data_IF_353268159035
#
_entry.id   IF_353268159035
#
_cell.length_a   1.000
_cell.length_b   1.000
_cell.length_c   1.000
_cell.angle_alpha   90.00
_cell.angle_beta   90.00
_cell.angle_gamma   90.00
#
_symmetry.space_group_name_H-M   'P 1'
#
loop_
_entity.id
_entity.type
_entity.pdbx_description
1 polymer ?
#
# COMPACT_ATOMS: atom_id res chain seq x y z
N UNK A 1 45.67 0.10 21.59
CA UNK A 1 46.04 -0.75 20.32
C UNK A 1 45.79 -2.32 21.16
N UNK A 2 44.75 -3.21 21.00
CA UNK A 2 44.47 -4.73 21.30
C UNK A 2 43.77 -5.04 19.78
N UNK A 3 44.88 -5.43 19.15
CA UNK A 3 45.05 -6.63 18.15
C UNK A 3 44.03 -7.63 18.89
N UNK A 4 43.14 -7.97 18.01
CA UNK A 4 42.16 -9.43 17.95
C UNK A 4 43.06 -10.43 16.75
N UNK A 5 43.57 -11.55 17.06
CA UNK A 5 43.74 -12.62 16.05
C UNK A 5 42.27 -13.92 16.42
N UNK A 6 41.59 -13.97 15.77
CA UNK A 6 41.25 -15.17 15.20
C UNK A 6 41.78 -16.14 14.72
N UNK A 7 42.10 -17.55 15.34
CA UNK A 7 42.71 -18.67 14.82
C UNK A 7 41.40 -19.51 14.64
N UNK A 8 40.97 -19.49 13.24
CA UNK A 8 40.18 -20.68 13.07
C UNK A 8 40.66 -21.67 12.26
N UNK A 9 40.47 -23.11 12.99
CA UNK A 9 41.18 -24.40 12.58
C UNK A 9 40.46 -24.70 11.42
N UNK A 10 41.56 -25.28 10.26
CA UNK A 10 40.89 -26.06 9.46
C UNK A 10 40.94 -27.47 9.28
N UNK A 11 39.64 -28.01 9.21
CA UNK A 11 39.07 -29.44 9.53
C UNK A 11 39.12 -29.98 7.97
N UNK A 12 39.81 -30.57 7.78
CA UNK A 12 39.98 -31.26 6.51
C UNK A 12 39.23 -32.34 6.60
N UNK A 13 37.97 -32.50 6.16
CA UNK A 13 36.98 -33.85 6.09
C UNK A 13 36.77 -34.40 4.52
N UNK A 14 37.65 -35.49 4.38
CA UNK A 14 37.34 -36.46 3.46
C UNK A 14 35.99 -37.16 3.30
N UNK A 15 35.35 -37.29 2.70
CA UNK A 15 33.61 -37.79 2.30
C UNK A 15 33.18 -38.00 1.17
N UNK A 16 33.34 -39.01 0.80
CA UNK A 16 32.42 -39.81 -0.13
C UNK A 16 31.91 -38.79 -0.66
N UNK A 17 31.83 -38.99 -2.58
CA UNK A 17 31.06 -39.00 -3.60
C UNK A 17 29.45 -40.10 -3.44
N UNK A 18 28.58 -39.36 -3.08
CA UNK A 18 26.96 -39.82 -3.27
C UNK A 18 26.54 -39.31 -4.80
N UNK A 19 26.98 -40.10 -5.55
CA UNK A 19 25.57 -39.43 -7.25
C UNK A 19 23.99 -39.77 -6.47
N UNK A 20 23.55 -38.99 -5.84
CA UNK A 20 22.27 -38.66 -6.13
C UNK A 20 21.63 -38.38 -7.46
N UNK A 21 21.34 -39.26 -8.51
CA UNK A 21 20.32 -38.52 -9.41
C UNK A 21 19.66 -38.36 -9.19
N UNK A 22 18.99 -36.89 -9.01
CA UNK A 22 18.18 -35.92 -9.03
C UNK A 22 17.22 -36.00 -10.25
N UNK A 23 16.15 -37.31 -9.76
CA UNK A 23 15.36 -37.06 -11.20
C UNK A 23 14.78 -35.54 -11.35
N UNK A 24 14.55 -34.83 -12.25
CA UNK A 24 13.55 -33.67 -12.58
C UNK A 24 12.68 -33.87 -12.93
N UNK A 25 11.66 -34.36 -11.99
CA UNK A 25 10.41 -33.73 -12.45
C UNK A 25 9.96 -33.20 -12.34
N UNK A 26 8.93 -32.76 -13.78
CA UNK A 26 8.43 -31.20 -14.21
C UNK A 26 7.82 -30.44 -13.03
N UNK A 27 8.14 -29.83 -12.69
CA UNK A 27 6.85 -28.35 -11.83
C UNK A 27 5.75 -28.44 -12.94
N UNK A 28 4.69 -29.00 -12.59
CA UNK A 28 3.64 -28.34 -13.33
C UNK A 28 3.65 -26.24 -13.28
N UNK A 29 3.57 -26.02 -14.49
CA UNK A 29 3.53 -24.70 -14.52
C UNK A 29 2.18 -24.33 -14.49
N UNK A 30 1.44 -23.39 -13.40
CA UNK A 30 0.41 -23.45 -13.19
C UNK A 30 0.24 -22.15 -13.75
N UNK A 31 -0.37 -22.16 -14.94
CA UNK A 31 -0.42 -20.70 -15.78
C UNK A 31 -2.35 -20.37 -15.64
N UNK A 32 -2.51 -19.28 -15.00
CA UNK A 32 -3.53 -18.67 -14.90
C UNK A 32 -4.36 -18.34 -13.53
N UNK A 33 -3.97 -18.15 -12.48
CA UNK A 33 -4.44 -17.23 -11.61
C UNK A 33 -4.64 -15.78 -11.30
N UNK A 34 -3.63 -15.11 -12.29
CA UNK A 34 -3.00 -13.49 -12.09
C UNK A 34 -4.08 -12.26 -11.97
N UNK A 35 -5.50 -12.74 -13.73
CA UNK A 35 -6.10 -11.70 -13.73
C UNK A 35 -7.74 -11.51 -12.87
N UNK A 36 -8.25 -12.91 -12.50
CA UNK A 36 -8.92 -13.18 -11.70
C UNK A 36 -8.91 -12.63 -9.99
N UNK A 37 -7.51 -12.47 -9.67
CA UNK A 37 -7.28 -12.16 -8.44
C UNK A 37 -6.93 -10.33 -7.76
N UNK A 38 -6.39 -10.30 -9.14
CA UNK A 38 -6.36 -8.59 -9.84
C UNK A 38 -7.81 -8.49 -9.70
N UNK A 39 -8.73 -8.19 -10.30
CA UNK A 39 -10.00 -8.08 -10.37
C UNK A 39 -10.87 -7.77 -9.22
N UNK A 40 -10.53 -8.53 -8.12
CA UNK A 40 -11.16 -9.19 -6.88
C UNK A 40 -10.56 -8.16 -5.86
N UNK A 41 -9.35 -7.68 -5.91
CA UNK A 41 -8.58 -7.05 -5.40
C UNK A 41 -9.22 -5.35 -5.37
N UNK A 42 -9.43 -5.23 -6.61
CA UNK A 42 -9.69 -4.08 -7.36
C UNK A 42 -10.68 -3.65 -6.69
N UNK A 43 -12.08 -4.51 -6.77
CA UNK A 43 -13.66 -4.53 -6.72
C UNK A 43 -14.08 -4.54 -5.03
N UNK A 44 -13.05 -4.94 -4.55
CA UNK A 44 -12.56 -4.97 -2.78
C UNK A 44 -12.47 -3.74 -2.07
N UNK A 45 -11.37 -3.04 -3.21
CA UNK A 45 -10.95 -1.49 -2.86
C UNK A 45 -12.13 -0.51 -3.18
N UNK A 46 -12.78 -0.95 -3.88
CA UNK A 46 -13.61 0.30 -4.80
C UNK A 46 -14.78 -0.28 -3.98
N UNK A 47 -15.31 -1.25 -3.42
CA UNK A 47 -16.27 -1.42 -2.02
C UNK A 47 -15.99 -0.62 -0.88
N UNK A 48 -14.63 -1.07 -0.31
CA UNK A 48 -14.21 -0.55 0.55
C UNK A 48 -13.94 1.52 0.65
N UNK A 49 -14.05 1.65 -0.52
CA UNK A 49 -14.12 3.37 -0.86
C UNK A 49 -15.43 3.75 -0.59
N UNK A 50 -16.50 3.36 -1.26
CA UNK A 50 -17.83 3.44 -1.09
C UNK A 50 -18.24 3.30 0.41
N UNK A 51 -18.29 2.27 0.88
CA UNK A 51 -18.33 2.62 2.26
C UNK A 51 -18.15 3.39 3.09
N UNK A 52 -16.70 3.82 3.23
CA UNK A 52 -16.04 4.78 3.81
C UNK A 52 -17.07 6.29 3.55
N UNK A 53 -17.37 6.71 2.19
CA UNK A 53 -18.27 7.68 1.73
C UNK A 53 -19.55 7.52 2.35
N UNK A 54 -20.34 6.11 2.25
CA UNK A 54 -21.45 6.25 3.30
C UNK A 54 -22.17 7.08 4.39
N UNK A 55 -20.29 6.44 5.35
CA UNK A 55 -20.39 7.34 6.35
C UNK A 55 -20.16 8.41 7.17
N UNK A 56 -20.05 9.67 5.34
CA UNK A 56 -19.47 10.61 5.87
C UNK A 56 -20.50 11.90 5.69
N UNK A 57 -21.15 12.18 6.01
CA UNK A 57 -21.93 13.53 6.13
C UNK A 57 -21.42 14.61 4.53
N UNK A 58 -22.23 15.25 4.37
CA UNK A 58 -21.86 16.19 3.29
C UNK A 58 -20.17 16.96 3.98
N UNK A 59 -20.59 17.54 5.24
CA UNK A 59 -19.50 18.63 5.38
C UNK A 59 -18.66 17.76 5.80
N UNK A 60 -18.71 16.03 6.21
CA UNK A 60 -17.19 15.77 6.28
C UNK A 60 -16.53 15.21 5.35
N UNK A 61 -17.31 15.07 4.16
CA UNK A 61 -16.86 14.76 2.50
C UNK A 61 -16.30 15.94 2.22
N UNK A 62 -16.32 17.48 2.67
CA UNK A 62 -16.03 18.49 2.17
C UNK A 62 -14.21 18.18 2.95
N UNK A 63 -14.04 18.27 4.37
CA UNK A 63 -13.20 18.31 5.07
C UNK A 63 -12.30 17.01 4.76
N UNK A 64 -13.13 15.83 4.43
CA UNK A 64 -12.20 14.56 4.03
C UNK A 64 -11.41 15.21 2.52
N UNK A 65 -11.57 15.50 1.70
CA UNK A 65 -11.51 16.14 0.61
C UNK A 65 -10.45 16.91 0.35
N UNK A 66 -10.77 18.05 1.22
CA UNK A 66 -9.44 19.33 1.96
C UNK A 66 -8.54 18.49 2.13
N UNK A 67 -8.58 17.56 3.39
CA UNK A 67 -7.11 16.87 3.81
C UNK A 67 -6.32 15.87 2.71
N UNK A 68 -7.45 15.68 1.69
CA UNK A 68 -6.72 14.61 0.98
C UNK A 68 -6.11 15.52 -0.06
N UNK A 69 -6.71 16.48 -0.65
CA UNK A 69 -5.41 17.41 -1.56
C UNK A 69 -4.06 18.29 -0.77
N UNK A 70 -4.72 18.10 0.77
CA UNK A 70 -3.58 19.47 1.20
C UNK A 70 -2.12 17.90 1.50
N UNK A 71 -2.72 16.58 1.58
CA UNK A 71 -2.03 15.52 1.99
C UNK A 71 -1.09 14.95 0.91
N UNK A 72 -1.82 14.81 -0.66
CA UNK A 72 -1.08 14.78 -1.49
C UNK A 72 -0.85 15.89 -2.21
N UNK A 73 -0.36 16.84 -2.24
CA UNK A 73 0.10 18.26 -2.82
C UNK A 73 1.17 19.09 -2.16
N UNK A 74 1.65 18.20 -0.44
CA UNK A 74 2.22 19.01 0.73
C UNK A 74 3.34 18.05 1.16
N UNK A 75 2.21 17.16 1.20
CA UNK A 75 2.88 15.91 1.63
C UNK A 75 4.05 15.50 0.88
N UNK A 76 5.46 14.52 1.71
CA UNK A 76 6.06 13.63 1.28
C UNK A 76 5.71 12.25 1.45
N UNK A 77 6.24 11.64 0.55
CA UNK A 77 6.12 10.08 1.04
C UNK A 77 5.99 9.52 2.38
N UNK A 78 5.40 8.44 2.84
CA UNK A 78 5.37 8.07 4.49
C UNK A 78 5.18 9.24 5.92
N UNK A 79 4.80 10.27 5.24
CA UNK A 79 4.13 11.43 6.03
C UNK A 79 2.22 11.55 6.27
N UNK A 80 2.30 11.41 7.54
CA UNK A 80 1.19 10.88 7.70
C UNK A 80 0.15 12.66 8.06
N UNK A 81 -1.16 12.84 7.13
CA UNK A 81 -1.87 13.73 7.92
C UNK A 81 -2.82 13.20 8.45
N UNK A 82 -3.08 14.23 9.65
CA UNK A 82 -4.53 14.09 10.71
C UNK A 82 -5.28 14.77 10.63
N UNK A 83 -6.67 14.43 9.88
CA UNK A 83 -7.74 15.56 10.49
C UNK A 83 -8.92 14.90 11.05
N UNK A 84 -9.64 16.07 11.52
CA UNK A 84 -10.62 15.51 12.52
C UNK A 84 -11.85 16.45 12.50
N UNK A 85 -13.57 15.58 13.00
CA UNK A 85 -14.17 16.83 13.19
C UNK A 85 -14.72 16.10 14.41
N UNK A 86 -14.26 16.44 15.52
CA UNK A 86 -14.22 16.59 17.43
C UNK A 86 -16.35 16.41 17.68
N UNK A 87 -16.68 17.24 16.84
CA UNK A 87 -18.13 17.29 17.14
C UNK A 87 -18.99 16.06 16.71
N UNK A 88 -18.26 15.40 15.53
CA UNK A 88 -18.70 13.59 14.88
C UNK A 88 -17.87 13.03 15.37
N UNK A 89 -17.20 13.04 16.01
CA UNK A 89 -15.93 11.50 16.55
C UNK A 89 -15.49 11.19 15.40
N UNK A 90 -15.37 12.04 14.24
CA UNK A 90 -14.68 11.57 13.16
C UNK A 90 -12.82 11.90 13.37
N UNK A 91 -12.36 10.88 13.04
CA UNK A 91 -10.88 11.13 12.62
C UNK A 91 -10.27 10.34 11.38
N UNK A 92 -9.83 11.33 10.68
CA UNK A 92 -9.07 10.84 8.96
C UNK A 92 -7.83 10.89 9.42
N UNK A 93 -7.22 9.45 8.88
CA UNK A 93 -5.72 9.86 8.17
C UNK A 93 -5.47 9.71 7.05
N UNK A 94 -4.57 10.30 6.21
CA UNK A 94 -3.79 10.20 4.91
C UNK A 94 -2.66 9.98 4.70
N UNK A 95 -2.03 9.26 4.27
CA UNK A 95 -0.92 8.76 4.06
C UNK A 95 -0.32 8.34 2.98
N UNK A 96 0.23 9.56 1.71
CA UNK A 96 0.98 8.87 0.69
C UNK A 96 2.32 8.34 0.84
N UNK A 97 2.05 7.05 -0.32
CA UNK A 97 3.00 5.89 0.08
C UNK A 97 4.40 6.25 -1.09
N UNK A 98 3.84 6.23 -2.50
CA UNK A 98 4.91 6.30 -3.49
C UNK A 98 4.05 6.94 -4.61
N UNK A 99 4.90 7.51 -5.13
CA UNK A 99 4.92 8.14 -6.23
C UNK A 99 5.30 7.80 -7.81
N UNK A 100 4.33 7.93 -8.93
CA UNK A 100 4.54 7.24 -10.04
C UNK A 100 3.84 7.76 -11.15
N UNK A 101 3.69 7.37 -12.77
CA UNK A 101 3.00 8.23 -13.57
C UNK A 101 2.23 6.99 -14.06
N UNK A 102 1.05 6.85 -14.90
CA UNK A 102 0.39 6.35 -15.27
C UNK A 102 0.68 6.53 -16.52
N UNK A 103 -0.41 5.47 -17.14
CA UNK A 103 -0.08 4.96 -19.11
C UNK A 103 -0.11 6.51 -19.77
N UNK A 104 -1.30 7.63 -18.82
CA UNK A 104 -1.59 8.57 -19.27
C UNK A 104 -0.80 9.92 -19.19
N UNK A 105 0.24 9.35 -18.63
CA UNK A 105 1.28 10.22 -18.37
C UNK A 105 0.64 11.71 -16.50
N UNK A 106 -0.11 11.30 -16.29
CA UNK A 106 -0.56 11.78 -14.98
C UNK A 106 0.53 11.50 -13.75
N UNK A 107 0.36 12.29 -12.87
CA UNK A 107 0.94 11.99 -11.83
C UNK A 107 -0.05 11.53 -11.05
N UNK A 108 0.40 10.13 -10.39
CA UNK A 108 -0.75 9.11 -9.56
C UNK A 108 0.31 9.13 -7.81
N UNK A 109 -0.35 8.56 -7.27
CA UNK A 109 0.52 8.58 -5.56
C UNK A 109 -0.64 6.91 -5.28
N UNK A 110 0.20 6.35 -5.00
CA UNK A 110 -0.43 5.16 -3.89
C UNK A 110 -0.62 5.93 -2.28
N UNK A 111 -1.96 5.40 -1.45
CA UNK A 111 -2.48 6.49 -0.50
C UNK A 111 -3.35 5.23 0.50
N UNK A 112 -2.40 5.62 1.69
CA UNK A 112 -3.17 4.91 2.95
C UNK A 112 -4.14 5.44 3.23
N UNK A 113 -5.67 5.51 3.61
CA UNK A 113 -6.74 6.08 3.68
C UNK A 113 -6.87 5.41 4.84
N UNK A 114 -7.60 6.04 5.88
CA UNK A 114 -8.32 5.53 6.96
C UNK A 114 -9.30 6.31 7.80
N UNK A 115 -10.41 6.28 8.59
CA UNK A 115 -11.29 6.28 8.95
C UNK A 115 -11.80 5.56 10.16
N UNK A 116 -12.38 6.85 11.17
CA UNK A 116 -12.76 6.17 12.57
C UNK A 116 -13.80 7.28 13.03
N UNK A 117 -14.69 6.74 13.06
CA UNK A 117 -15.92 7.76 13.12
C UNK A 117 -16.86 6.44 14.22
N UNK A 118 -16.83 6.75 16.17
CA UNK A 118 -17.17 5.83 16.83
C UNK A 118 -16.61 4.69 17.15
N UNK A 119 -17.04 3.39 17.16
CA UNK A 119 -16.80 2.11 17.02
C UNK A 119 -16.35 1.82 15.60
N UNK A 120 -16.81 2.69 14.50
CA UNK A 120 -16.62 2.42 13.07
C UNK A 120 -15.05 2.29 12.42
N UNK A 121 -14.14 1.55 12.17
CA UNK A 121 -12.42 1.88 11.91
C UNK A 121 -12.51 1.19 10.45
N UNK A 122 -12.02 1.96 9.70
CA UNK A 122 -11.92 1.07 8.56
C UNK A 122 -9.94 1.76 7.83
N UNK A 123 -9.73 1.44 7.49
CA UNK A 123 -8.36 1.20 6.56
C UNK A 123 -8.49 0.81 5.21
N UNK A 124 -7.85 1.76 4.41
CA UNK A 124 -7.85 1.19 2.23
C UNK A 124 -6.74 1.63 1.96
N UNK A 125 -6.35 0.86 1.27
CA UNK A 125 -5.69 1.74 0.23
C UNK A 125 -6.16 1.88 -1.41
N UNK A 126 -5.84 2.81 -2.16
CA UNK A 126 -5.93 3.62 -2.87
C UNK A 126 -4.77 3.85 -3.98
N UNK A 127 -5.51 4.64 -4.90
CA UNK A 127 -4.85 5.06 -5.38
C UNK A 127 -5.04 6.89 -6.25
N UNK A 128 -4.62 8.01 -6.33
CA UNK A 128 -5.39 9.15 -6.35
C UNK A 128 -4.19 9.31 -7.49
N UNK A 129 -4.91 10.36 -8.51
CA UNK A 129 -3.89 10.70 -9.78
C UNK A 129 -4.66 12.29 -10.36
N UNK A 130 -3.55 12.66 -10.61
CA UNK A 130 -3.42 14.10 -10.41
C UNK A 130 -4.68 14.23 -11.78
N UNK A 131 -5.48 15.21 -11.46
CA UNK A 131 -6.04 15.69 -12.78
C UNK A 131 -6.18 16.94 -13.50
N UNK A 132 -6.38 17.11 -14.87
CA UNK A 132 -5.23 18.11 -15.77
C UNK A 132 -5.96 19.81 -14.87
N UNK A 133 -7.56 19.57 -14.02
CA UNK A 133 -7.21 20.95 -13.45
C UNK A 133 -6.66 20.64 -12.19
N UNK A 134 -5.92 20.16 -11.98
CA UNK A 134 -5.00 20.03 -10.72
C UNK A 134 -4.83 19.77 -9.45
N UNK A 135 -6.72 18.86 -9.22
CA UNK A 135 -7.40 18.41 -8.86
C UNK A 135 -6.54 16.96 -7.82
N UNK A 136 -7.14 16.41 -7.62
CA UNK A 136 -6.85 14.99 -6.77
C UNK A 136 -8.15 14.24 -6.98
N UNK A 137 -7.77 12.81 -8.22
CA UNK A 137 -9.25 12.06 -7.89
C UNK A 137 -8.87 10.82 -7.31
N UNK A 138 -9.53 10.18 -6.01
CA UNK A 138 -8.78 9.05 -5.32
C UNK A 138 -9.65 7.92 -5.97
N UNK A 139 -9.17 6.77 -6.73
CA UNK A 139 -9.58 5.70 -7.09
C UNK A 139 -8.71 4.62 -6.51
N UNK A 140 -10.18 3.54 -6.47
CA UNK A 140 -9.93 1.91 -5.52
C UNK A 140 -11.13 2.05 -4.76
#
# INVERSE_FOLDING_TARGET
MRTFHWNAPIIIGAGALVLSVFALAPLPLKAGESGAEVTAALEGQQLGLGELKARLDRSDRVAAVQALELALSELGDGVTLVWQRPERGLVGRIKPVSAFRDDQGRVCRHVLYSLALGTYQRQIEGVACRESNGSWSLSG
#
